data_IF_236126511910
#
_entry.id   IF_236126511910
#
_cell.length_a   1.000
_cell.length_b   1.000
_cell.length_c   1.000
_cell.angle_alpha   90.00
_cell.angle_beta   90.00
_cell.angle_gamma   90.00
#
_symmetry.space_group_name_H-M   'P 1'
#
loop_
_entity.id
_entity.type
_entity.pdbx_description
1 polymer ?
#
# COMPACT_ATOMS: atom_id res chain seq x y z
N UNK A 1 25.10 46.00 -47.98
CA UNK A 1 24.36 44.64 -47.12
C UNK A 1 25.03 44.99 -45.59
N UNK A 2 24.48 45.45 -45.21
CA UNK A 2 24.78 45.41 -43.55
C UNK A 2 25.00 44.25 -42.73
N UNK A 3 24.98 43.19 -42.30
CA UNK A 3 24.81 41.60 -41.60
C UNK A 3 24.77 42.82 -40.16
N UNK A 4 23.41 42.52 -39.47
CA UNK A 4 23.23 43.18 -37.90
C UNK A 4 23.44 41.59 -37.31
N UNK A 5 24.77 41.78 -36.72
CA UNK A 5 25.25 40.75 -35.46
C UNK A 5 23.97 40.28 -34.86
N UNK A 6 23.52 39.95 -34.41
CA UNK A 6 22.40 39.63 -33.30
C UNK A 6 23.61 39.28 -31.96
N UNK A 7 23.53 40.46 -31.06
CA UNK A 7 23.93 39.61 -29.78
C UNK A 7 23.40 38.21 -29.04
N UNK A 8 23.53 36.99 -29.02
CA UNK A 8 23.12 36.93 -28.41
C UNK A 8 23.89 36.66 -26.42
N UNK A 9 22.60 37.33 -25.92
CA UNK A 9 22.28 37.54 -24.55
C UNK A 9 22.65 35.96 -23.74
N UNK A 10 24.07 35.59 -23.42
CA UNK A 10 24.10 34.41 -22.36
C UNK A 10 23.77 34.90 -21.05
N UNK A 11 23.62 33.75 -20.61
CA UNK A 11 22.83 33.73 -18.94
C UNK A 11 24.00 34.48 -17.66
N UNK A 12 23.41 35.06 -16.72
CA UNK A 12 24.59 35.50 -15.67
C UNK A 12 24.71 34.69 -14.95
N UNK A 13 25.82 34.65 -14.15
CA UNK A 13 26.15 33.69 -13.37
C UNK A 13 25.59 33.96 -12.29
N UNK A 14 24.90 34.78 -11.75
CA UNK A 14 24.17 35.52 -10.99
C UNK A 14 22.61 34.90 -10.84
N UNK A 15 22.01 35.24 -12.31
CA UNK A 15 20.88 34.24 -12.03
C UNK A 15 20.68 32.98 -12.17
N UNK A 16 21.90 32.00 -12.36
CA UNK A 16 21.45 30.76 -12.18
C UNK A 16 21.56 30.74 -10.99
N UNK A 17 22.31 31.29 -9.81
CA UNK A 17 22.47 31.32 -8.76
C UNK A 17 21.14 31.68 -8.03
N UNK A 18 20.56 32.32 -8.61
CA UNK A 18 18.91 32.60 -7.62
C UNK A 18 18.45 31.45 -8.28
N UNK A 19 17.86 31.25 -9.39
CA UNK A 19 17.37 29.35 -9.73
C UNK A 19 17.56 28.80 -8.77
N UNK A 20 19.13 28.01 -8.65
CA UNK A 20 18.94 27.08 -7.70
C UNK A 20 18.84 27.38 -6.19
N UNK A 21 18.81 28.65 -6.04
CA UNK A 21 18.03 29.06 -4.71
C UNK A 21 17.36 28.72 -4.51
N UNK A 22 16.24 29.40 -5.51
CA UNK A 22 15.00 29.11 -5.30
C UNK A 22 14.68 27.46 -5.46
N UNK A 23 15.04 26.63 -6.42
CA UNK A 23 14.48 25.77 -6.36
C UNK A 23 15.22 24.56 -4.76
N UNK A 24 15.89 24.95 -4.62
CA UNK A 24 16.36 24.30 -3.07
C UNK A 24 15.51 24.60 -2.05
N UNK A 25 14.63 26.09 -2.22
CA UNK A 25 13.86 26.16 -0.90
C UNK A 25 12.48 25.32 -0.95
N UNK A 26 12.31 25.21 -2.41
CA UNK A 26 10.92 24.49 -2.63
C UNK A 26 11.06 23.26 -2.81
N UNK A 27 12.50 22.51 -2.88
CA UNK A 27 12.91 21.13 -2.41
C UNK A 27 12.98 20.80 -1.23
N UNK A 28 13.02 22.06 0.11
CA UNK A 28 13.25 21.79 1.18
C UNK A 28 12.03 21.33 2.14
N UNK A 29 11.46 22.09 1.67
CA UNK A 29 10.16 21.85 2.51
C UNK A 29 8.74 21.21 1.88
N UNK A 30 8.73 20.48 0.16
CA UNK A 30 8.39 19.53 0.08
C UNK A 30 8.47 17.63 0.63
N UNK A 31 9.85 17.50 1.30
CA UNK A 31 10.18 16.70 1.64
C UNK A 31 9.47 15.47 2.62
N UNK A 32 9.06 16.84 3.92
CA UNK A 32 8.04 16.15 5.12
C UNK A 32 6.66 16.02 4.67
N UNK A 33 5.87 16.60 3.63
CA UNK A 33 5.22 16.21 3.24
C UNK A 33 4.64 15.62 2.31
N UNK A 34 5.78 14.53 1.32
CA UNK A 34 5.90 14.00 0.67
C UNK A 34 5.87 12.36 1.35
N UNK A 35 6.39 12.38 2.37
CA UNK A 35 6.65 11.38 3.32
C UNK A 35 5.41 10.93 3.99
N UNK A 36 4.39 11.56 4.43
CA UNK A 36 3.41 11.19 5.08
C UNK A 36 2.21 10.86 4.28
N UNK A 37 2.36 11.57 2.77
CA UNK A 37 1.83 11.43 1.79
C UNK A 37 1.92 10.17 1.17
N UNK A 38 3.26 9.36 1.18
CA UNK A 38 3.29 7.80 0.79
C UNK A 38 2.76 7.04 2.34
N UNK A 39 2.75 7.35 3.19
CA UNK A 39 2.08 6.56 4.48
C UNK A 39 0.46 6.48 4.63
N UNK A 40 0.36 7.54 4.30
CA UNK A 40 -1.44 7.63 4.07
C UNK A 40 -1.93 6.42 2.66
N UNK A 41 -1.26 6.71 1.16
CA UNK A 41 -1.38 6.03 0.02
C UNK A 41 -1.29 4.60 0.61
N UNK A 42 0.03 4.38 1.23
CA UNK A 42 0.22 2.86 1.13
C UNK A 42 -0.93 1.90 2.57
N UNK A 43 -1.52 2.73 2.88
CA UNK A 43 -2.73 2.75 3.91
C UNK A 43 -3.92 2.68 3.41
N UNK A 44 -4.45 3.48 1.99
CA UNK A 44 -5.42 3.66 1.50
C UNK A 44 -5.17 2.04 0.54
N UNK A 45 -4.02 2.15 0.10
CA UNK A 45 -4.19 0.87 -1.05
C UNK A 45 -4.30 -0.63 -0.19
N UNK A 46 -3.26 -0.80 1.48
CA UNK A 46 -3.76 -1.71 2.06
C UNK A 46 -5.52 -1.96 2.37
N UNK A 47 -6.45 -1.20 2.22
CA UNK A 47 -7.46 -1.65 2.61
C UNK A 47 -8.49 -1.57 1.25
N UNK A 48 -8.05 -0.97 0.22
CA UNK A 48 -8.23 -1.21 -1.05
C UNK A 48 -8.38 -2.47 -1.12
N UNK A 49 -6.86 -3.30 -1.22
CA UNK A 49 -6.84 -4.79 -1.42
C UNK A 49 -7.32 -5.07 -0.64
N UNK A 50 -7.87 -5.51 0.86
CA UNK A 50 -8.76 -6.21 1.64
C UNK A 50 -9.62 -6.01 1.13
N UNK A 51 -10.60 -4.75 0.57
CA UNK A 51 -11.80 -4.80 0.02
C UNK A 51 -11.90 -6.17 -1.19
N UNK A 52 -10.64 -6.29 -2.35
CA UNK A 52 -9.96 -6.97 -3.29
C UNK A 52 -10.83 -8.44 -2.57
N UNK A 53 -9.71 -8.83 -1.54
CA UNK A 53 -9.83 -10.24 -1.05
C UNK A 53 -11.21 -10.52 -0.38
N UNK A 54 -11.55 -9.68 0.21
CA UNK A 54 -13.19 -9.77 0.71
C UNK A 54 -14.03 -10.36 -0.49
N UNK A 55 -14.32 -9.37 -1.37
CA UNK A 55 -15.30 -9.79 -2.58
C UNK A 55 -15.15 -10.94 -3.31
N UNK A 56 -13.30 -11.54 -2.96
CA UNK A 56 -13.03 -13.00 -3.64
C UNK A 56 -13.40 -13.72 -3.09
N UNK A 57 -13.43 -13.40 -1.33
CA UNK A 57 -13.85 -14.57 -0.34
C UNK A 57 -15.38 -14.64 -0.51
N UNK A 58 -16.23 -13.41 -0.53
CA UNK A 58 -17.54 -13.77 -1.00
C UNK A 58 -17.95 -14.84 -2.18
N UNK A 59 -16.95 -14.78 -2.97
CA UNK A 59 -17.59 -15.08 -4.69
C UNK A 59 -17.18 -16.78 -4.22
N UNK A 60 -16.18 -16.97 -3.59
CA UNK A 60 -15.64 -18.48 -3.08
C UNK A 60 -16.75 -19.45 -2.38
N UNK A 61 -17.03 -18.40 -1.15
CA UNK A 61 -18.03 -18.94 -0.35
C UNK A 61 -19.39 -19.52 -1.25
N UNK A 62 -19.76 -18.34 -2.30
CA UNK A 62 -21.16 -18.71 -2.81
C UNK A 62 -20.86 -20.23 -3.45
N UNK A 63 -19.70 -19.92 -4.70
CA UNK A 63 -19.18 -21.10 -5.35
C UNK A 63 -18.88 -22.63 -4.54
N UNK A 64 -18.78 -22.49 -3.12
CA UNK A 64 -18.25 -23.80 -2.57
C UNK A 64 -18.89 -23.65 -1.30
N UNK A 65 -19.55 -23.13 -0.63
CA UNK A 65 -20.11 -23.62 0.58
C UNK A 65 -19.69 -22.70 2.08
N UNK A 66 -18.14 -22.04 1.65
CA UNK A 66 -17.05 -21.92 2.49
C UNK A 66 -16.55 -20.62 2.42
N UNK A 67 -15.46 -20.04 3.04
CA UNK A 67 -14.80 -19.00 2.54
C UNK A 67 -13.21 -19.86 2.29
N UNK A 68 -11.97 -19.16 1.99
CA UNK A 68 -11.29 -19.50 1.04
C UNK A 68 -9.89 -19.79 2.29
N UNK A 69 -8.99 -20.25 2.38
CA UNK A 69 -7.78 -19.93 3.05
C UNK A 69 -6.88 -18.90 1.67
N UNK A 70 -5.87 -18.71 2.38
CA UNK A 70 -4.48 -17.39 1.68
C UNK A 70 -4.28 -18.49 0.14
N UNK A 71 -3.84 -19.82 0.28
CA UNK A 71 -3.63 -20.20 -0.72
C UNK A 71 -4.80 -20.56 -2.08
N UNK A 72 -6.06 -20.85 -1.28
CA UNK A 72 -7.13 -21.21 -2.35
C UNK A 72 -7.64 -20.28 -2.99
N UNK A 73 -7.68 -18.97 -1.89
CA UNK A 73 -8.06 -17.67 -2.66
C UNK A 73 -6.94 -17.41 -3.41
N UNK A 74 -5.78 -17.38 -3.71
CA UNK A 74 -4.99 -17.16 -4.48
C UNK A 74 -4.89 -18.14 -5.89
N UNK A 75 -5.07 -19.13 -5.52
CA UNK A 75 -5.14 -19.91 -6.67
C UNK A 75 -6.24 -19.44 -8.06
N UNK A 76 -7.02 -18.97 -7.01
CA UNK A 76 -8.37 -17.93 -7.92
C UNK A 76 -7.77 -17.04 -8.98
N UNK A 77 -6.77 -16.14 -9.08
CA UNK A 77 -6.22 -15.21 -9.37
C UNK A 77 -5.52 -14.44 -8.97
N UNK A 78 -4.13 -15.57 -9.26
CA UNK A 78 -3.12 -15.29 -8.17
C UNK A 78 -1.91 -14.16 -8.92
N UNK A 79 -2.48 -13.17 -10.76
CA UNK A 79 -1.65 -12.36 -10.42
C UNK A 79 -2.28 -10.99 -10.33
N UNK A 80 -3.88 -11.01 -9.42
CA UNK A 80 -4.38 -9.52 -8.92
C UNK A 80 -4.16 -9.63 -7.84
N UNK A 81 -4.17 -11.14 -6.62
CA UNK A 81 -3.72 -10.70 -5.56
C UNK A 81 -2.10 -10.30 -5.11
N UNK A 82 -1.39 -10.75 -5.62
CA UNK A 82 -0.02 -10.67 -4.97
C UNK A 82 0.87 -12.12 -4.99
N UNK A 83 2.01 -12.09 -4.20
CA UNK A 83 2.83 -13.78 -4.38
C UNK A 83 2.10 -13.88 -3.24
N UNK A 84 2.42 -15.32 -3.12
CA UNK A 84 1.95 -16.24 -1.93
C UNK A 84 3.12 -16.85 -1.61
N UNK A 85 3.45 -16.76 -0.12
CA UNK A 85 4.15 -17.66 0.60
C UNK A 85 4.02 -17.97 1.68
N UNK A 86 4.11 -19.60 2.18
CA UNK A 86 3.78 -19.58 3.37
C UNK A 86 2.54 -19.35 3.84
N UNK A 87 1.30 -19.79 3.32
CA UNK A 87 0.02 -19.27 3.86
C UNK A 87 0.30 -17.66 4.12
N UNK A 88 0.38 -16.59 3.27
CA UNK A 88 0.94 -15.10 3.33
C UNK A 88 0.71 -14.90 1.91
N UNK A 89 0.05 -13.96 2.07
CA UNK A 89 -0.08 -13.26 0.48
C UNK A 89 0.51 -12.18 0.98
N UNK A 90 1.55 -11.62 -0.43
CA UNK A 90 2.15 -10.27 -0.14
C UNK A 90 2.07 -9.07 -1.21
N UNK A 91 1.62 -7.64 -1.20
CA UNK A 91 1.57 -7.30 -2.36
C UNK A 91 1.86 -5.65 -1.87
N UNK A 92 2.95 -5.36 -2.18
CA UNK A 92 3.37 -3.76 -2.43
C UNK A 92 4.16 -4.11 -0.93
N UNK A 93 3.74 -3.24 0.20
CA UNK A 93 4.48 -3.38 1.43
C UNK A 93 3.67 -3.96 2.45
N UNK A 94 2.57 -4.53 2.10
CA UNK A 94 1.54 -5.53 2.99
C UNK A 94 1.62 -7.21 3.08
N UNK A 95 1.80 -7.98 4.07
CA UNK A 95 1.43 -8.70 3.96
C UNK A 95 -0.04 -8.99 4.95
N UNK A 96 -0.96 -9.91 4.07
CA UNK A 96 -2.14 -10.40 4.08
C UNK A 96 -2.28 -11.70 4.64
N UNK A 97 -2.80 -12.44 5.72
CA UNK A 97 -2.64 -13.62 6.41
C UNK A 97 -4.54 -13.54 7.16
N UNK A 98 -4.41 -14.87 7.13
CA UNK A 98 -5.92 -14.98 7.83
C UNK A 98 -5.52 -15.47 9.21
N UNK A 99 -6.69 -15.15 10.25
CA UNK A 99 -6.76 -15.05 11.86
C UNK A 99 -7.41 -16.26 11.81
N UNK A 100 -6.61 -17.40 12.56
CA UNK A 100 -5.48 -17.84 12.77
C UNK A 100 -5.09 -17.96 11.57
N UNK A 101 -3.97 -18.05 11.14
CA UNK A 101 -2.75 -18.08 10.10
C UNK A 101 -3.53 -19.20 9.20
N UNK A 102 -3.30 -20.67 9.72
CA UNK A 102 -3.86 -21.76 8.90
C UNK A 102 -5.31 -21.98 10.05
N UNK A 103 -6.67 -21.54 9.79
CA UNK A 103 -7.96 -22.19 10.29
C UNK A 103 -8.43 -23.48 10.01
N UNK A 104 -8.45 -24.19 10.71
CA UNK A 104 -9.12 -25.44 10.15
C UNK A 104 -10.45 -25.47 9.38
N UNK A 105 -10.14 -26.44 8.87
CA UNK A 105 -11.81 -26.71 7.57
C UNK A 105 -12.97 -26.00 8.41
N UNK A 106 -13.17 -26.41 9.44
CA UNK A 106 -14.96 -26.00 9.88
C UNK A 106 -14.92 -24.47 10.39
N UNK A 107 -13.88 -24.25 10.83
CA UNK A 107 -13.77 -22.40 10.87
C UNK A 107 -14.38 -21.77 9.56
N UNK A 108 -13.64 -21.68 8.41
CA UNK A 108 -13.81 -21.26 7.15
C UNK A 108 -15.57 -21.49 6.62
N UNK A 109 -15.88 -22.44 7.11
CA UNK A 109 -17.82 -22.51 6.92
C UNK A 109 -18.54 -21.07 7.47
N UNK A 110 -18.45 -20.68 8.31
CA UNK A 110 -19.44 -19.33 8.35
C UNK A 110 -18.46 -18.39 8.38
N UNK A 111 -17.38 -18.09 8.79
CA UNK A 111 -16.65 -17.23 9.53
C UNK A 111 -15.05 -16.97 8.71
N UNK A 112 -14.47 -15.69 8.56
CA UNK A 112 -13.28 -15.21 8.09
C UNK A 112 -12.80 -14.02 9.12
N UNK A 113 -11.79 -13.95 9.26
CA UNK A 113 -10.58 -13.28 9.72
C UNK A 113 -9.39 -12.84 9.05
N UNK A 114 -9.75 -11.83 8.27
CA UNK A 114 -8.00 -11.58 7.66
C UNK A 114 -7.50 -10.53 7.86
N UNK A 115 -6.15 -10.24 8.25
CA UNK A 115 -4.92 -9.19 8.80
C UNK A 115 -3.98 -8.50 7.65
N UNK A 116 -3.79 -7.29 7.25
CA UNK A 116 -3.28 -6.70 6.37
C UNK A 116 -2.41 -6.15 7.44
N UNK A 117 -0.52 -6.56 7.16
CA UNK A 117 0.21 -6.32 8.05
C UNK A 117 1.06 -5.43 7.27
N UNK A 118 1.73 -4.51 7.32
CA UNK A 118 2.33 -3.45 6.99
C UNK A 118 3.39 -2.41 8.09
N UNK A 119 4.54 -2.56 7.31
CA UNK A 119 5.57 -1.47 8.23
C UNK A 119 5.82 -0.46 7.38
N UNK A 120 5.67 1.04 8.17
CA UNK A 120 6.27 2.08 7.52
C UNK A 120 6.72 3.11 8.40
N UNK A 121 7.50 3.62 8.30
CA UNK A 121 8.92 4.69 9.43
C UNK A 121 8.77 3.85 10.36
N UNK A 122 9.18 2.77 10.92
CA UNK A 122 9.33 2.39 11.80
C UNK A 122 8.03 1.77 12.94
N UNK A 123 6.71 2.10 12.24
CA UNK A 123 5.35 2.00 12.77
C UNK A 123 4.82 0.87 11.76
N UNK A 124 4.45 -0.16 12.67
CA UNK A 124 3.39 -1.10 11.90
C UNK A 124 2.31 -0.66 11.94
N UNK A 125 1.64 -1.13 10.93
CA UNK A 125 0.21 -0.71 10.88
C UNK A 125 -0.55 -1.85 10.31
N UNK A 126 -1.75 -2.59 11.12
CA UNK A 126 -2.67 -3.30 11.33
C UNK A 126 -3.78 -2.85 10.26
N UNK A 127 -4.71 -3.13 9.80
CA UNK A 127 -5.36 -3.59 9.28
C UNK A 127 -6.56 -5.06 9.64
N UNK A 128 -7.60 -5.26 9.61
CA UNK A 128 -8.29 -6.48 9.98
C UNK A 128 -9.53 -6.32 9.12
N UNK A 129 -10.24 -7.27 8.55
CA UNK A 129 -11.58 -7.46 7.43
C UNK A 129 -11.85 -8.97 8.01
N UNK A 130 -13.24 -8.79 8.68
CA UNK A 130 -13.99 -10.02 8.73
C UNK A 130 -15.25 -10.31 7.47
N UNK A 131 -15.77 -11.05 7.68
CA UNK A 131 -16.63 -11.68 7.00
C UNK A 131 -18.05 -10.78 6.96
N UNK A 132 -18.01 -9.63 7.22
CA UNK A 132 -18.91 -8.61 7.54
C UNK A 132 -18.56 -7.45 6.43
N UNK A 133 -17.35 -7.76 5.95
CA UNK A 133 -16.92 -6.38 5.10
C UNK A 133 -16.47 -5.21 6.23
N UNK A 134 -16.49 -5.35 7.67
CA UNK A 134 -15.57 -4.32 8.23
C UNK A 134 -15.01 -4.37 8.26
N UNK A 135 -13.53 -2.67 7.62
CA UNK A 135 -12.14 -2.48 7.95
C UNK A 135 -12.18 -2.58 9.08
N UNK A 136 -11.48 -2.74 10.32
CA UNK A 136 -10.63 -2.01 11.39
C UNK A 136 -9.84 -1.63 11.46
N UNK A 137 -8.94 -0.24 11.65
CA UNK A 137 -7.68 -0.10 12.11
C UNK A 137 -6.90 -0.87 13.14
N UNK A 138 -6.25 -1.67 13.26
CA UNK A 138 -5.82 -2.33 14.75
C UNK A 138 -4.23 -2.02 15.46
N UNK A 139 -4.67 -0.77 15.24
CA UNK A 139 -3.22 0.33 15.76
C UNK A 139 -2.07 0.84 14.77
N UNK A 140 -1.59 1.81 15.07
CA UNK A 140 0.12 1.95 14.89
C UNK A 140 0.14 2.05 16.28
N UNK A 141 0.99 0.29 17.02
CA UNK A 141 1.65 0.08 17.68
C UNK A 141 2.64 1.03 18.00
N UNK A 142 3.18 2.35 18.77
CA UNK A 142 3.96 3.14 19.37
C UNK A 142 5.14 2.45 19.79
N UNK A 143 5.88 2.02 19.49
CA UNK A 143 6.68 1.25 20.13
C UNK A 143 7.63 2.59 20.71
N UNK A 144 6.98 2.82 22.20
CA UNK A 144 7.76 3.94 22.79
C UNK A 144 9.37 3.05 22.88
N UNK A 145 10.20 3.40 22.80
CA UNK A 145 11.82 3.08 23.34
C UNK A 145 11.95 3.57 24.49
#
# INVERSE_FOLDING_TARGET
MTKLSKKEAGFSLVEILIVIAMIGTIVAMGASAFTGAKVSAGKSAAASQLRTLYSAQQNYHIQNGRFANITELAATNSSQYGVVSADKLTNGRYTYEMVPPVPPPNALSNSFTMEANGQDNSQVIKFQINERGSIMQLLPVVRNW
#
